data_IF_613146334857
#
_entry.id   IF_613146334857
#
_cell.length_a   1.000
_cell.length_b   1.000
_cell.length_c   1.000
_cell.angle_alpha   90.00
_cell.angle_beta   90.00
_cell.angle_gamma   90.00
#
_symmetry.space_group_name_H-M   'P 1'
#
loop_
_entity.id
_entity.type
_entity.pdbx_description
1 polymer ?
#
# COMPACT_ATOMS: atom_id res chain seq x y z
N UNK A 1 39.92 -21.44 26.31
CA UNK A 1 40.73 -23.41 25.99
C UNK A 1 40.15 -24.10 25.61
N UNK A 2 39.49 -24.81 24.89
CA UNK A 2 39.18 -26.45 25.00
C UNK A 2 38.74 -26.81 25.92
N UNK A 3 37.48 -28.00 25.30
CA UNK A 3 37.10 -28.55 24.23
C UNK A 3 35.92 -29.21 23.70
N UNK A 4 35.93 -29.92 22.03
CA UNK A 4 35.44 -30.79 21.42
C UNK A 4 34.33 -31.53 22.16
N UNK A 5 33.08 -31.61 21.67
CA UNK A 5 32.65 -32.29 21.01
C UNK A 5 31.77 -33.63 20.67
N UNK A 6 30.77 -33.88 19.73
CA UNK A 6 30.11 -35.09 19.66
C UNK A 6 29.35 -34.97 18.69
N UNK A 7 28.96 -35.60 17.34
CA UNK A 7 27.97 -35.55 16.57
C UNK A 7 27.41 -37.12 16.22
N UNK A 8 25.79 -36.85 15.97
CA UNK A 8 25.29 -37.84 14.91
C UNK A 8 24.68 -38.98 15.81
N UNK A 9 23.33 -39.38 15.68
CA UNK A 9 23.06 -39.21 14.13
C UNK A 9 21.16 -38.91 13.68
N UNK A 10 21.17 -38.81 12.42
CA UNK A 10 20.07 -38.47 11.39
C UNK A 10 19.09 -39.54 12.05
N UNK A 11 17.71 -39.36 12.32
CA UNK A 11 17.01 -40.23 12.76
C UNK A 11 15.86 -40.27 10.88
N UNK A 12 15.65 -41.54 10.41
CA UNK A 12 14.98 -41.30 9.20
C UNK A 12 12.62 -41.48 9.14
N UNK A 13 12.88 -41.07 8.61
CA UNK A 13 11.45 -41.50 8.00
C UNK A 13 9.92 -41.39 8.84
N UNK A 14 9.15 -40.75 8.51
CA UNK A 14 7.93 -40.86 8.41
C UNK A 14 7.43 -39.41 7.43
N UNK A 15 7.26 -40.27 6.75
CA UNK A 15 6.44 -39.65 5.42
C UNK A 15 4.75 -40.58 5.60
N UNK A 16 3.89 -39.27 5.63
CA UNK A 16 2.52 -39.75 5.82
C UNK A 16 1.77 -39.01 4.49
N UNK A 17 1.55 -39.91 3.93
CA UNK A 17 1.04 -39.50 2.30
C UNK A 17 -0.73 -39.37 2.91
N UNK A 18 -1.53 -37.94 2.74
CA UNK A 18 -2.67 -38.33 2.83
C UNK A 18 -3.36 -37.77 1.23
N UNK A 19 -4.26 -39.13 0.80
CA UNK A 19 -4.93 -39.06 -0.44
C UNK A 19 -5.79 -38.15 -0.75
N UNK A 20 -5.13 -37.59 -2.14
CA UNK A 20 -6.54 -37.15 -2.76
C UNK A 20 -8.10 -37.63 -3.25
N UNK A 21 -8.61 -37.50 -2.87
CA UNK A 21 -9.80 -38.12 -3.10
C UNK A 21 -10.58 -37.36 -3.90
N UNK A 22 -10.41 -37.47 -5.22
CA UNK A 22 -11.51 -36.93 -6.43
C UNK A 22 -12.53 -37.57 -6.26
N UNK A 23 -13.73 -36.86 -6.35
CA UNK A 23 -15.01 -37.82 -6.65
C UNK A 23 -15.46 -36.89 -7.48
N UNK A 24 -16.13 -37.99 -8.77
CA UNK A 24 -16.93 -37.74 -9.23
C UNK A 24 -17.85 -36.31 -10.05
N UNK A 25 -18.04 -35.46 -10.74
CA UNK A 25 -18.82 -35.37 -11.77
C UNK A 25 -19.58 -36.37 -11.84
N UNK A 26 -20.72 -36.92 -12.08
CA UNK A 26 -21.83 -36.88 -13.00
C UNK A 26 -23.64 -37.82 -12.21
N UNK A 27 -24.37 -36.64 -12.58
CA UNK A 27 -26.04 -36.81 -12.71
C UNK A 27 -26.70 -36.15 -13.10
N UNK A 28 -27.18 -36.74 -14.44
CA UNK A 28 -27.68 -36.32 -15.34
C UNK A 28 -29.19 -36.23 -14.76
N UNK A 29 -30.44 -35.04 -15.37
CA UNK A 29 -31.52 -35.42 -16.15
C UNK A 29 -32.88 -35.63 -14.87
N UNK A 30 -33.69 -34.78 -14.04
CA UNK A 30 -35.10 -34.77 -13.72
C UNK A 30 -35.07 -34.53 -14.59
N UNK A 31 -36.69 -34.65 -15.34
CA UNK A 31 -37.39 -33.79 -16.31
C UNK A 31 -38.85 -33.98 -15.62
N UNK A 32 -39.60 -33.13 -14.71
CA UNK A 32 -41.10 -32.56 -15.26
C UNK A 32 -41.35 -31.41 -15.66
N UNK A 33 -42.80 -32.15 -16.46
CA UNK A 33 -43.02 -31.96 -18.04
C UNK A 33 -44.05 -30.49 -17.29
N UNK A 34 -43.74 -29.26 -18.62
CA UNK A 34 -44.91 -28.43 -18.14
C UNK A 34 -45.32 -28.55 -19.59
N UNK A 35 -46.93 -28.66 -20.16
CA UNK A 35 -47.52 -28.98 -21.35
C UNK A 35 -47.27 -27.75 -22.40
N UNK A 36 -47.30 -28.49 -23.44
CA UNK A 36 -47.43 -27.58 -24.80
C UNK A 36 -49.08 -27.07 -24.86
N UNK A 37 -49.11 -25.93 -24.74
CA UNK A 37 -50.25 -25.19 -25.34
C UNK A 37 -50.32 -25.07 -26.74
N UNK A 38 -51.18 -25.88 -27.44
CA UNK A 38 -51.32 -26.05 -28.66
C UNK A 38 -51.55 -24.11 -29.67
N UNK A 39 -51.03 -24.11 -30.16
CA UNK A 39 -51.64 -22.62 -30.80
C UNK A 39 -53.03 -22.98 -31.57
N UNK A 40 -53.81 -22.13 -31.45
CA UNK A 40 -54.90 -22.04 -32.39
C UNK A 40 -54.59 -20.63 -33.56
N UNK A 41 -54.26 -20.74 -34.62
CA UNK A 41 -54.49 -19.84 -35.60
C UNK A 41 -56.10 -19.73 -35.68
N UNK A 42 -56.35 -18.30 -35.45
CA UNK A 42 -57.49 -17.81 -35.64
C UNK A 42 -57.16 -16.32 -36.45
N UNK A 43 -56.95 -16.74 -38.09
CA UNK A 43 -57.14 -15.93 -39.24
C UNK A 43 -58.64 -15.09 -39.02
N UNK A 44 -58.11 -13.76 -39.04
CA UNK A 44 -59.73 -12.90 -38.93
C UNK A 44 -58.92 -11.69 -39.61
N UNK A 45 -59.83 -11.94 -41.57
CA UNK A 45 -59.05 -10.91 -42.29
C UNK A 45 -59.98 -9.65 -41.77
N UNK A 46 -59.54 -8.67 -43.31
CA UNK A 46 -60.35 -7.25 -42.92
C UNK A 46 -59.97 -6.45 -41.90
N UNK A 47 -59.01 -5.29 -42.74
CA UNK A 47 -58.58 -4.12 -41.84
C UNK A 47 -57.39 -3.77 -42.45
N UNK A 48 -57.54 -3.20 -43.55
CA UNK A 48 -56.44 -2.27 -44.19
C UNK A 48 -56.57 -1.12 -43.31
N UNK A 49 -56.07 -0.95 -42.22
CA UNK A 49 -55.77 0.91 -41.89
C UNK A 49 -54.19 0.98 -41.75
N UNK A 50 -54.08 1.64 -43.32
CA UNK A 50 -52.54 2.09 -43.11
C UNK A 50 -52.21 3.06 -42.25
N UNK A 51 -51.20 2.02 -41.52
CA UNK A 51 -50.00 3.66 -40.69
C UNK A 51 -50.05 4.78 -41.49
N UNK A 52 -51.10 5.83 -41.41
CA UNK A 52 -50.52 7.65 -41.44
C UNK A 52 -49.26 7.66 -41.06
N UNK A 53 -48.48 7.51 -42.08
CA UNK A 53 -46.73 8.07 -41.40
C UNK A 53 -47.24 9.79 -40.88
N UNK A 54 -47.48 9.75 -39.81
CA UNK A 54 -47.02 10.93 -39.35
C UNK A 54 -45.85 11.10 -39.42
N UNK A 55 -45.30 12.22 -40.17
CA UNK A 55 -43.81 12.66 -40.31
C UNK A 55 -43.39 13.16 -38.74
N UNK A 56 -42.64 11.98 -38.12
CA UNK A 56 -42.30 12.36 -36.87
C UNK A 56 -41.67 13.86 -36.77
N UNK A 57 -42.40 14.85 -36.89
CA UNK A 57 -41.51 16.05 -37.06
C UNK A 57 -40.25 16.16 -36.30
N UNK A 58 -39.28 16.38 -37.25
CA UNK A 58 -37.99 16.59 -36.92
C UNK A 58 -37.58 17.74 -35.80
N UNK A 59 -38.73 18.82 -35.90
CA UNK A 59 -38.27 19.88 -35.07
C UNK A 59 -38.94 19.31 -33.52
N UNK A 60 -40.20 18.47 -33.65
CA UNK A 60 -40.44 18.16 -31.95
C UNK A 60 -39.20 17.69 -31.73
N UNK A 61 -38.41 16.21 -32.26
CA UNK A 61 -37.42 15.63 -31.54
C UNK A 61 -36.44 16.75 -31.01
N UNK A 62 -36.28 17.30 -31.72
CA UNK A 62 -35.02 18.47 -31.74
C UNK A 62 -35.69 19.40 -30.70
N UNK A 63 -37.02 19.81 -30.40
CA UNK A 63 -37.30 20.69 -29.46
C UNK A 63 -37.26 19.42 -27.92
N UNK A 64 -37.80 18.46 -28.21
CA UNK A 64 -37.78 17.47 -26.55
C UNK A 64 -36.19 17.52 -26.51
N UNK A 65 -35.42 17.23 -27.37
CA UNK A 65 -33.82 16.93 -26.93
C UNK A 65 -33.66 17.97 -25.95
N UNK A 66 -33.86 19.36 -26.72
CA UNK A 66 -33.58 20.89 -26.24
C UNK A 66 -34.41 20.73 -24.74
N UNK A 67 -35.23 20.27 -24.27
CA UNK A 67 -35.76 20.25 -23.34
C UNK A 67 -34.99 19.49 -22.36
N UNK A 68 -34.79 18.21 -22.68
CA UNK A 68 -34.08 17.40 -21.84
C UNK A 68 -33.05 17.73 -21.77
N UNK A 69 -31.72 18.51 -22.55
CA UNK A 69 -30.71 18.94 -21.90
C UNK A 69 -31.12 19.65 -21.45
N UNK A 70 -31.74 21.31 -21.20
CA UNK A 70 -31.60 22.06 -20.15
C UNK A 70 -32.38 21.82 -19.00
N UNK A 71 -32.96 20.70 -19.09
CA UNK A 71 -33.79 19.78 -17.49
C UNK A 71 -32.12 19.55 -16.88
N UNK A 72 -31.43 18.70 -17.71
CA UNK A 72 -30.32 17.93 -17.14
C UNK A 72 -29.02 19.30 -16.80
N UNK A 73 -29.22 19.97 -17.26
CA UNK A 73 -27.78 21.27 -17.10
C UNK A 73 -28.58 21.93 -16.44
N UNK A 74 -30.14 22.02 -15.69
CA UNK A 74 -30.93 22.75 -14.28
C UNK A 74 -30.33 21.63 -12.98
N UNK A 75 -30.73 20.60 -13.58
CA UNK A 75 -30.58 19.51 -12.22
C UNK A 75 -28.93 19.22 -12.04
N UNK A 76 -28.15 19.48 -12.67
CA UNK A 76 -26.72 19.42 -12.37
C UNK A 76 -26.20 21.08 -11.84
N UNK A 77 -26.55 21.82 -12.48
CA UNK A 77 -26.26 23.33 -11.68
C UNK A 77 -26.85 22.95 -10.42
N UNK A 78 -28.40 22.64 -10.19
CA UNK A 78 -28.77 22.54 -8.83
C UNK A 78 -27.99 21.57 -7.71
N UNK A 79 -27.06 20.74 -8.22
CA UNK A 79 -26.46 19.93 -7.27
C UNK A 79 -25.40 19.92 -7.43
N UNK A 80 -24.48 21.01 -8.40
CA UNK A 80 -23.83 21.80 -8.06
C UNK A 80 -23.46 23.40 -7.31
N UNK A 81 -24.50 23.58 -6.94
CA UNK A 81 -24.91 24.64 -6.24
C UNK A 81 -25.74 24.66 -5.10
N UNK A 82 -25.68 23.69 -4.76
CA UNK A 82 -26.92 23.07 -3.44
C UNK A 82 -26.64 22.28 -3.36
N UNK A 83 -26.01 21.24 -3.71
CA UNK A 83 -25.66 19.84 -3.08
C UNK A 83 -24.13 19.58 -3.15
N UNK A 84 -23.12 20.60 -2.68
CA UNK A 84 -21.57 20.10 -2.81
C UNK A 84 -21.92 19.64 -1.64
N UNK A 85 -21.18 18.43 -1.61
CA UNK A 85 -20.72 17.90 -0.50
C UNK A 85 -19.81 18.59 -0.05
N UNK A 86 -19.75 19.65 1.31
CA UNK A 86 -18.62 20.52 2.07
C UNK A 86 -17.85 19.31 2.41
N UNK A 87 -16.66 19.65 1.18
CA UNK A 87 -15.40 19.32 1.76
C UNK A 87 -15.21 19.46 3.12
N UNK A 88 -14.55 18.45 4.06
CA UNK A 88 -14.18 18.54 5.87
C UNK A 88 -13.86 20.22 5.79
N UNK A 89 -14.72 20.54 7.04
CA UNK A 89 -13.78 21.56 7.57
C UNK A 89 -12.60 21.99 7.70
N UNK A 90 -12.23 23.31 7.49
CA UNK A 90 -10.83 23.60 7.61
C UNK A 90 -10.21 23.13 9.21
N UNK A 91 -9.01 22.60 8.97
CA UNK A 91 -8.25 22.33 10.13
C UNK A 91 -8.18 23.20 11.35
N UNK A 92 -8.69 24.47 11.23
CA UNK A 92 -9.02 25.79 12.39
C UNK A 92 -10.23 25.82 13.21
N UNK A 93 -11.05 24.56 12.34
CA UNK A 93 -12.73 24.38 12.79
C UNK A 93 -12.34 22.94 13.53
N UNK A 94 -11.40 21.62 13.44
CA UNK A 94 -11.56 20.69 13.60
C UNK A 94 -10.54 20.65 15.05
N UNK A 95 -9.58 21.73 15.20
CA UNK A 95 -8.62 21.50 16.37
C UNK A 95 -8.98 23.15 16.81
N UNK A 96 -10.16 23.83 17.25
CA UNK A 96 -9.81 25.09 17.78
C UNK A 96 -8.25 25.64 18.89
N UNK A 97 -7.72 26.58 18.61
CA UNK A 97 -6.57 27.34 19.20
C UNK A 97 -5.70 26.93 18.78
N UNK A 98 -5.29 25.75 17.75
CA UNK A 98 -3.59 25.42 17.56
C UNK A 98 -3.17 26.19 16.56
N UNK A 99 -3.72 26.94 16.05
CA UNK A 99 -2.47 28.03 14.96
C UNK A 99 -2.04 29.28 15.75
N UNK A 100 -2.73 29.68 16.96
CA UNK A 100 -2.21 30.96 17.40
C UNK A 100 -1.38 30.79 18.59
N UNK A 101 -0.65 29.60 18.36
CA UNK A 101 0.26 29.30 19.34
C UNK A 101 2.00 28.78 18.04
N UNK A 102 1.66 29.99 17.33
CA UNK A 102 3.16 29.97 16.83
C UNK A 102 4.20 29.69 17.66
N UNK A 103 5.35 28.54 17.71
CA UNK A 103 6.44 28.31 18.50
C UNK A 103 7.12 29.75 18.48
N UNK A 104 7.76 30.27 20.01
CA UNK A 104 8.37 31.33 19.65
C UNK A 104 9.22 31.17 19.04
N UNK A 105 9.19 32.17 17.86
CA UNK A 105 10.52 32.55 16.94
C UNK A 105 12.04 32.47 18.01
N UNK A 106 12.00 32.81 19.03
CA UNK A 106 13.04 32.78 19.51
C UNK A 106 13.48 32.03 20.73
N UNK A 107 13.18 30.49 20.67
CA UNK A 107 13.75 29.19 20.97
C UNK A 107 15.29 29.49 20.86
N UNK A 108 15.97 29.81 21.53
CA UNK A 108 17.69 29.18 21.41
C UNK A 108 17.94 27.56 20.89
N UNK A 109 18.56 27.30 19.90
CA UNK A 109 18.41 26.04 19.25
C UNK A 109 17.95 24.78 20.23
N UNK A 110 16.75 24.14 19.12
CA UNK A 110 15.92 23.32 19.50
C UNK A 110 17.29 22.12 19.67
N UNK A 111 16.89 21.97 21.14
CA UNK A 111 17.62 20.82 21.81
C UNK A 111 16.91 19.90 21.99
N UNK A 112 16.81 18.74 21.22
CA UNK A 112 15.82 17.61 21.76
C UNK A 112 16.30 16.74 23.17
N UNK A 113 15.23 17.02 24.16
CA UNK A 113 15.54 16.98 25.61
C UNK A 113 15.10 14.92 25.14
N UNK A 114 15.93 14.26 26.11
CA UNK A 114 16.35 13.09 26.33
C UNK A 114 14.67 12.08 27.07
N UNK A 115 13.74 12.91 27.86
CA UNK A 115 12.60 12.85 27.99
C UNK A 115 11.95 12.99 27.04
N UNK A 116 12.16 13.45 25.82
CA UNK A 116 11.07 13.93 24.77
C UNK A 116 11.66 12.24 23.58
N UNK A 117 12.82 12.01 23.88
CA UNK A 117 13.35 10.85 23.22
C UNK A 117 12.35 9.39 23.79
N UNK A 118 12.82 9.30 24.71
CA UNK A 118 12.79 8.02 25.84
C UNK A 118 11.80 7.69 26.41
N UNK A 119 10.55 8.99 26.24
CA UNK A 119 9.37 9.00 27.29
C UNK A 119 8.28 7.65 26.65
N UNK A 120 7.55 7.79 27.66
CA UNK A 120 6.22 6.92 27.32
C UNK A 120 5.76 6.41 25.79
N UNK A 121 5.00 5.42 26.05
CA UNK A 121 4.16 5.16 24.51
C UNK A 121 3.02 6.27 24.26
N UNK A 122 2.71 6.40 23.30
CA UNK A 122 1.96 7.83 23.41
C UNK A 122 0.26 7.18 22.85
N UNK A 123 0.45 6.30 21.56
CA UNK A 123 -0.42 5.51 21.15
C UNK A 123 -1.36 4.63 21.92
N UNK A 124 -2.41 4.75 21.79
CA UNK A 124 -3.59 3.71 22.45
C UNK A 124 -3.54 2.46 21.53
N UNK A 125 -4.12 1.25 21.95
CA UNK A 125 -4.02 -0.27 21.44
C UNK A 125 -5.07 0.04 20.46
N UNK A 126 -4.19 -1.15 19.56
CA UNK A 126 -4.74 -1.32 18.13
C UNK A 126 -5.71 -2.66 18.16
N UNK A 127 -6.17 -2.53 18.29
CA UNK A 127 -7.54 -3.62 18.37
C UNK A 127 -7.78 -4.82 17.46
N UNK A 128 -7.64 -3.56 16.15
CA UNK A 128 -8.37 -4.20 14.46
C UNK A 128 -7.03 -5.27 13.91
N UNK A 129 -6.90 -6.13 14.17
CA UNK A 129 -5.93 -6.65 13.47
C UNK A 129 -5.39 -6.86 11.71
N UNK A 130 -6.45 -6.87 11.32
CA UNK A 130 -6.37 -6.49 9.46
C UNK A 130 -5.99 -4.89 9.20
N UNK A 131 -6.37 -4.02 9.97
CA UNK A 131 -6.12 -2.93 10.04
C UNK A 131 -4.52 -2.42 10.61
N UNK A 132 -3.92 -3.08 12.00
CA UNK A 132 -2.70 -3.58 12.25
C UNK A 132 -1.35 -3.87 11.19
N UNK A 133 -1.95 -5.22 10.10
CA UNK A 133 -1.31 -5.88 9.68
C UNK A 133 -1.09 -4.83 8.40
N UNK A 134 -1.43 -4.27 8.02
CA UNK A 134 -1.94 -3.27 6.65
C UNK A 134 -0.67 -1.80 6.95
N UNK A 135 -1.10 -1.09 8.10
CA UNK A 135 -0.03 -0.90 9.57
C UNK A 135 0.88 -0.44 9.25
N UNK A 136 1.39 -2.00 9.55
CA UNK A 136 2.79 -2.77 9.63
C UNK A 136 3.59 -2.44 8.64
N UNK A 137 2.57 -3.30 7.30
CA UNK A 137 3.44 -3.26 6.04
C UNK A 137 3.78 -2.19 5.87
N UNK A 138 2.67 -1.21 5.37
CA UNK A 138 3.18 0.24 4.77
C UNK A 138 4.22 0.75 6.12
N UNK A 139 4.44 0.85 7.16
CA UNK A 139 4.91 1.27 7.69
C UNK A 139 6.68 0.62 7.41
N UNK A 140 6.76 -0.58 7.43
CA UNK A 140 8.23 -1.30 6.96
C UNK A 140 8.72 -1.06 5.66
N UNK A 141 7.85 -0.79 5.23
CA UNK A 141 8.42 0.17 3.64
C UNK A 141 8.74 1.52 3.74
N UNK A 142 8.01 2.18 4.40
CA UNK A 142 8.73 3.65 4.36
C UNK A 142 9.74 3.04 5.39
N UNK A 143 10.03 2.68 6.79
CA UNK A 143 10.99 2.85 7.65
C UNK A 143 12.48 2.22 7.04
N UNK A 144 11.97 0.96 5.66
CA UNK A 144 13.31 0.28 5.33
C UNK A 144 13.53 1.66 4.06
N UNK A 145 12.77 2.06 3.29
CA UNK A 145 13.27 3.41 2.57
C UNK A 145 13.99 4.53 3.09
N UNK A 146 13.36 4.67 4.17
CA UNK A 146 14.49 5.63 5.08
C UNK A 146 15.46 5.52 5.10
N UNK A 147 15.92 3.81 5.21
CA UNK A 147 17.22 4.11 5.72
C UNK A 147 18.03 3.42 4.05
N UNK A 148 17.28 3.01 3.18
CA UNK A 148 18.04 2.76 1.75
C UNK A 148 18.48 4.41 1.33
N UNK A 149 17.84 5.32 1.96
CA UNK A 149 17.73 6.63 1.06
C UNK A 149 18.90 7.58 2.19
N UNK A 150 18.96 6.91 3.65
CA UNK A 150 20.35 7.52 4.01
C UNK A 150 21.65 7.52 3.42
N UNK A 151 22.59 9.09 3.99
CA UNK A 151 23.75 8.82 4.07
C UNK A 151 24.53 7.73 3.98
N UNK A 152 25.68 7.57 3.19
CA UNK A 152 26.63 6.48 3.61
C UNK A 152 27.78 7.16 4.00
N UNK A 153 28.13 8.49 4.34
CA UNK A 153 29.04 9.47 5.48
C UNK A 153 28.00 10.31 6.14
N UNK A 154 27.16 10.23 6.74
CA UNK A 154 26.33 11.04 7.44
C UNK A 154 27.19 11.74 8.01
N UNK A 155 26.66 13.30 8.06
CA UNK A 155 27.35 13.99 9.16
C UNK A 155 26.62 14.00 10.71
N UNK A 156 27.37 14.32 11.96
CA UNK A 156 26.86 14.47 13.07
C UNK A 156 25.36 14.77 13.25
N UNK A 157 24.86 15.76 12.65
CA UNK A 157 23.41 16.30 12.69
C UNK A 157 22.21 15.29 11.84
N UNK A 158 22.69 14.37 10.81
CA UNK A 158 21.96 13.69 10.05
C UNK A 158 22.17 12.34 11.09
N UNK A 159 22.76 12.03 11.69
CA UNK A 159 22.86 10.85 12.51
C UNK A 159 22.16 11.24 13.73
N UNK A 160 22.15 12.20 14.52
CA UNK A 160 20.95 13.07 15.44
C UNK A 160 19.86 12.83 15.08
N UNK A 161 19.70 13.13 13.62
CA UNK A 161 18.25 13.85 13.08
C UNK A 161 17.86 11.74 12.82
N UNK A 162 18.35 11.05 12.19
CA UNK A 162 17.97 9.71 12.16
C UNK A 162 17.56 8.88 13.69
N UNK A 163 18.36 9.15 14.75
CA UNK A 163 18.66 8.13 16.05
C UNK A 163 17.30 9.05 16.69
N UNK A 164 17.14 10.36 16.53
CA UNK A 164 16.02 10.89 17.08
C UNK A 164 15.04 10.44 16.69
N UNK A 165 14.84 10.28 15.55
CA UNK A 165 13.62 9.76 14.34
C UNK A 165 13.06 8.82 14.60
N UNK A 166 14.36 8.20 15.49
CA UNK A 166 13.55 6.28 15.20
C UNK A 166 13.15 6.26 16.94
N UNK A 167 13.75 6.96 17.81
CA UNK A 167 13.33 7.16 19.33
C UNK A 167 11.75 7.44 19.34
N UNK A 168 11.32 8.16 18.94
CA UNK A 168 10.04 9.35 18.50
C UNK A 168 9.24 8.45 17.12
N UNK A 169 9.79 7.60 16.95
CA UNK A 169 9.05 6.88 15.59
C UNK A 169 8.24 5.98 16.88
N UNK A 170 9.21 5.12 17.77
CA UNK A 170 8.53 4.16 18.84
C UNK A 170 7.76 4.43 19.79
N UNK A 171 7.89 5.92 19.98
CA UNK A 171 6.97 6.71 21.00
C UNK A 171 5.85 6.61 20.22
N UNK A 172 5.57 7.22 18.81
CA UNK A 172 4.51 7.74 18.00
C UNK A 172 3.95 6.67 17.24
N UNK A 173 4.54 5.28 17.20
CA UNK A 173 3.54 4.40 16.60
C UNK A 173 2.60 4.18 16.83
N UNK A 174 1.38 4.26 16.01
CA UNK A 174 0.04 4.20 16.21
C UNK A 174 -0.82 2.74 17.03
N UNK A 175 0.25 1.56 16.61
CA UNK A 175 0.18 0.45 17.87
C UNK A 175 0.54 0.37 18.90
N UNK A 176 0.05 0.77 20.62
CA UNK A 176 0.46 1.19 21.53
C UNK A 176 1.12 0.05 22.14
N UNK A 177 0.86 -1.32 21.77
CA UNK A 177 1.57 -2.80 22.05
C UNK A 177 2.67 -2.85 21.19
N UNK A 178 2.67 -2.48 20.01
CA UNK A 178 3.32 -2.76 18.95
C UNK A 178 4.85 -1.59 19.58
N UNK A 179 4.71 -0.42 19.61
CA UNK A 179 5.55 0.59 19.68
C UNK A 179 5.81 0.26 21.29
N UNK A 180 5.50 -0.74 22.39
CA UNK A 180 6.19 -0.99 23.62
C UNK A 180 6.96 -1.86 23.29
N UNK A 181 6.67 -2.77 22.79
CA UNK A 181 8.12 -3.79 22.12
C UNK A 181 8.39 -3.71 21.38
N UNK A 182 8.16 -2.73 20.63
CA UNK A 182 10.21 -1.86 20.08
C UNK A 182 10.84 -0.95 20.99
N UNK A 183 9.95 -0.76 21.65
CA UNK A 183 10.73 0.41 23.07
C UNK A 183 11.70 -0.72 23.94
N UNK A 184 10.99 -2.38 24.21
CA UNK A 184 12.30 -2.70 24.67
C UNK A 184 13.11 -3.40 23.57
N UNK A 185 13.15 -3.52 22.59
CA UNK A 185 14.15 -3.64 20.83
C UNK A 185 15.40 -2.64 21.53
N UNK A 186 14.59 -1.50 21.32
CA UNK A 186 15.82 -0.24 21.33
C UNK A 186 16.38 -0.30 22.52
N UNK A 187 16.06 -0.95 23.63
CA UNK A 187 16.54 -1.14 25.13
C UNK A 187 17.68 -1.65 24.63
N UNK A 188 17.71 -2.87 23.90
CA UNK A 188 18.59 -4.27 23.97
C UNK A 188 19.43 -3.89 22.65
N UNK A 189 18.99 -3.36 21.81
CA UNK A 189 19.48 -3.08 20.13
C UNK A 189 19.18 -1.62 19.85
N UNK A 190 20.62 -0.85 20.29
CA UNK A 190 20.33 0.78 19.90
C UNK A 190 20.54 1.16 18.37
N UNK A 191 19.63 2.04 17.58
CA UNK A 191 20.26 2.77 16.28
C UNK A 191 21.51 2.67 16.26
N UNK A 192 21.73 2.18 14.79
CA UNK A 192 22.78 1.93 14.37
C UNK A 192 23.00 3.14 12.81
N UNK A 193 23.43 4.16 13.19
CA UNK A 193 23.19 5.63 12.21
C UNK A 193 24.64 6.04 11.77
N UNK A 194 25.55 4.68 11.61
CA UNK A 194 26.81 5.92 11.46
C UNK A 194 27.28 5.78 9.81
N UNK A 195 26.28 4.73 8.91
CA UNK A 195 26.05 4.83 7.70
C UNK A 195 24.94 3.97 7.16
N UNK A 196 24.46 4.58 5.72
CA UNK A 196 23.23 3.72 5.15
C UNK A 196 23.41 1.93 5.52
N UNK A 197 24.29 1.63 5.25
CA UNK A 197 24.59 0.15 5.27
C UNK A 197 24.63 -0.38 6.89
N UNK A 198 25.04 0.59 7.68
CA UNK A 198 24.61 0.25 9.40
C UNK A 198 23.03 0.36 9.41
N UNK A 199 22.51 1.37 9.39
CA UNK A 199 21.02 2.08 9.82
C UNK A 199 19.96 0.74 8.61
N UNK A 200 20.56 0.45 7.17
CA UNK A 200 19.54 -0.45 6.72
C UNK A 200 19.93 -2.04 7.02
N UNK A 201 21.20 -2.44 7.79
CA UNK A 201 21.04 -3.86 8.27
C UNK A 201 20.19 -3.83 9.68
N UNK A 202 20.96 -2.72 10.37
CA UNK A 202 20.14 -2.78 11.93
C UNK A 202 18.38 -2.66 11.71
N UNK A 203 17.84 -1.52 10.77
CA UNK A 203 16.39 -2.26 10.45
C UNK A 203 16.12 -3.59 10.01
N UNK A 204 16.51 -4.23 9.43
CA UNK A 204 16.38 -5.38 8.97
C UNK A 204 16.71 -6.49 9.80
N UNK A 205 17.85 -6.26 10.95
CA UNK A 205 17.80 -7.62 11.99
C UNK A 205 16.56 -7.25 12.80
N UNK A 206 16.27 -5.79 13.47
CA UNK A 206 15.24 -5.44 13.65
C UNK A 206 14.15 -6.20 13.36
N UNK A 207 13.44 -5.69 12.44
CA UNK A 207 12.59 -6.32 11.71
C UNK A 207 12.38 -7.81 11.74
N UNK A 208 13.30 -8.84 11.62
CA UNK A 208 13.84 -10.45 11.67
C UNK A 208 13.25 -10.55 13.21
N UNK A 209 13.22 -10.01 14.49
CA UNK A 209 12.96 -9.56 15.46
C UNK A 209 11.81 -9.77 15.80
N UNK A 210 11.00 -9.24 15.10
CA UNK A 210 9.23 -9.04 15.26
C UNK A 210 8.82 -9.91 14.00
N UNK A 211 9.35 -10.38 13.38
CA UNK A 211 9.26 -11.98 12.55
C UNK A 211 9.54 -12.40 13.54
N UNK A 212 10.35 -13.04 14.38
CA UNK A 212 10.59 -14.01 15.30
C UNK A 212 9.48 -14.34 16.17
N UNK A 213 9.12 -12.91 16.74
CA UNK A 213 7.72 -12.62 17.58
C UNK A 213 6.54 -13.27 16.72
N UNK A 214 6.23 -13.04 15.96
CA UNK A 214 5.30 -13.06 15.08
C UNK A 214 5.15 -14.47 14.51
N UNK A 215 6.09 -15.66 14.67
CA UNK A 215 6.49 -16.75 13.69
C UNK A 215 6.57 -16.53 12.52
N UNK A 216 6.89 -15.03 12.05
CA UNK A 216 7.01 -15.49 10.30
C UNK A 216 8.63 -15.68 10.15
N UNK A 217 8.74 -16.14 8.62
CA UNK A 217 10.14 -16.78 8.35
C UNK A 217 11.15 -15.45 8.22
N UNK A 218 12.29 -15.73 8.85
CA UNK A 218 13.58 -15.14 8.56
C UNK A 218 13.65 -13.97 7.17
N UNK A 219 13.94 -12.95 7.03
CA UNK A 219 14.46 -12.24 5.76
C UNK A 219 16.05 -11.99 5.93
N UNK A 220 16.36 -12.66 4.45
CA UNK A 220 17.96 -12.54 4.07
C UNK A 220 18.49 -10.95 4.12
N UNK A 221 19.13 -10.43 4.78
CA UNK A 221 19.58 -9.07 4.94
C UNK A 221 20.48 -9.06 3.62
N UNK A 222 21.17 -9.67 3.21
CA UNK A 222 21.77 -9.71 2.01
C UNK A 222 21.09 -9.24 0.20
N UNK A 223 19.58 -9.06 0.57
CA UNK A 223 18.73 -9.23 -0.55
C UNK A 223 17.96 -7.48 0.01
N UNK A 224 18.78 -6.79 0.77
CA UNK A 224 17.52 -6.15 0.91
C UNK A 224 17.81 -4.45 -0.13
N UNK A 225 19.13 -4.02 -0.88
CA UNK A 225 19.22 -3.60 -1.78
C UNK A 225 18.70 -3.63 -2.86
N UNK A 226 18.36 -4.84 -3.55
CA UNK A 226 16.79 -5.28 -4.06
C UNK A 226 15.62 -5.62 -4.07
N UNK A 227 14.92 -5.57 -2.85
CA UNK A 227 13.65 -5.90 -2.30
C UNK A 227 13.28 -4.08 -1.82
N UNK A 228 14.38 -3.35 -1.07
CA UNK A 228 14.07 -2.04 -0.98
C UNK A 228 14.86 -1.15 -1.71
N UNK A 229 14.34 -1.25 -2.88
CA UNK A 229 15.02 -0.40 -3.69
C UNK A 229 14.74 0.61 -3.51
N UNK A 230 15.52 1.82 -3.24
CA UNK A 230 15.81 3.02 -2.78
C UNK A 230 15.58 4.32 -3.62
N UNK A 231 14.65 3.72 -5.38
CA UNK A 231 14.45 4.92 -6.24
C UNK A 231 15.44 5.82 -6.66
N UNK A 232 16.77 5.02 -6.08
CA UNK A 232 18.11 5.99 -6.36
C UNK A 232 18.25 5.91 -8.20
N UNK A 233 17.47 7.17 -8.63
CA UNK A 233 17.97 6.89 -10.44
C UNK A 233 19.63 6.97 -10.48
N UNK A 234 20.05 6.17 -11.40
CA UNK A 234 21.77 6.37 -11.12
C UNK A 234 22.38 7.77 -11.38
N UNK A 235 22.28 8.22 -10.67
CA UNK A 235 23.42 9.99 -9.77
C UNK A 235 24.96 9.12 -9.75
N UNK A 236 25.75 9.12 -10.43
CA UNK A 236 27.47 8.88 -10.31
C UNK A 236 27.86 10.11 -9.66
N UNK A 237 28.54 9.58 -8.80
CA UNK A 237 30.25 8.84 -8.27
C UNK A 237 30.32 9.14 -6.91
N UNK A 238 30.84 8.03 -6.47
CA UNK A 238 32.13 8.41 -5.40
C UNK A 238 32.23 7.08 -5.02
N UNK A 239 32.86 6.39 -5.58
CA UNK A 239 33.62 4.81 -4.60
C UNK A 239 33.85 3.41 -5.70
N UNK A 240 34.89 3.31 -5.93
CA UNK A 240 35.18 2.08 -6.66
C UNK A 240 35.53 1.07 -6.18
N UNK A 241 34.53 -0.01 -6.66
CA UNK A 241 34.72 -1.38 -6.46
C UNK A 241 34.08 -2.30 -7.15
N UNK A 242 34.32 -2.78 -8.40
CA UNK A 242 33.36 -3.88 -9.20
C UNK A 242 33.52 -4.96 -7.96
N UNK A 243 32.43 -5.87 -8.88
CA UNK A 243 31.93 -6.44 -10.40
C UNK A 243 30.84 -7.56 -10.26
N UNK A 244 30.34 -7.37 -11.71
CA UNK A 244 29.62 -8.69 -12.58
C UNK A 244 27.95 -8.39 -12.31
N UNK A 245 27.32 -8.45 -13.27
CA UNK A 245 27.33 -9.08 -14.46
C UNK A 245 26.39 -8.73 -15.59
N UNK A 246 27.16 -7.95 -16.44
CA UNK A 246 25.97 -7.38 -17.08
C UNK A 246 25.83 -8.30 -17.99
N UNK A 247 24.12 -8.79 -18.62
CA UNK A 247 23.80 -9.08 -20.11
C UNK A 247 23.32 -8.26 -21.00
N UNK A 248 23.85 -7.41 -21.83
CA UNK A 248 23.34 -6.70 -23.06
C UNK A 248 22.17 -7.08 -23.70
N UNK A 249 21.20 -6.89 -24.49
CA UNK A 249 20.94 -6.81 -25.74
C UNK A 249 20.32 -5.44 -25.82
N UNK A 250 21.53 -5.25 -27.24
CA UNK A 250 21.37 -3.72 -27.73
C UNK A 250 20.25 -4.38 -28.71
N UNK A 251 19.29 -3.23 -28.66
CA UNK A 251 18.68 -2.78 -30.31
C UNK A 251 18.34 -1.46 -30.16
N UNK A 252 19.01 -0.48 -31.44
CA UNK A 252 18.48 0.72 -31.91
C UNK A 252 17.79 0.96 -32.64
N UNK A 253 16.73 2.18 -32.19
CA UNK A 253 15.84 2.40 -33.66
C UNK A 253 14.53 3.79 -32.49
N UNK A 254 15.61 5.17 -33.06
CA UNK A 254 14.51 6.20 -34.15
C UNK A 254 13.51 6.71 -32.74
N UNK A 255 14.18 8.32 -32.56
CA UNK A 255 13.60 9.55 -32.39
C UNK A 255 11.83 9.82 -32.29
N UNK A 256 11.31 10.72 -31.29
CA UNK A 256 10.07 11.04 -31.75
C UNK A 256 9.48 11.66 -30.03
N UNK A 257 9.65 12.99 -30.38
CA UNK A 257 9.33 14.02 -28.83
C UNK A 257 7.81 13.83 -28.72
N UNK A 258 7.50 13.50 -27.44
CA UNK A 258 6.72 13.81 -26.36
C UNK A 258 6.35 13.51 -24.97
N UNK A 259 6.37 14.56 -24.09
CA UNK A 259 6.12 14.22 -22.74
C UNK A 259 4.50 14.07 -22.35
N UNK A 260 4.09 13.58 -22.49
CA UNK A 260 2.72 13.05 -21.40
C UNK A 260 3.08 11.85 -20.94
N UNK A 261 3.05 12.07 -19.18
CA UNK A 261 3.10 11.19 -18.40
C UNK A 261 2.03 10.16 -17.60
N UNK A 262 1.64 9.42 -18.01
CA UNK A 262 0.78 8.17 -17.70
C UNK A 262 0.77 8.56 -16.00
N UNK A 263 -0.51 8.84 -15.38
CA UNK A 263 -0.77 8.40 -13.73
C UNK A 263 -0.63 7.07 -13.53
N UNK A 264 0.58 7.04 -12.30
CA UNK A 264 0.78 5.95 -11.81
C UNK A 264 -0.42 4.98 -11.51
N UNK A 265 -1.15 3.89 -12.23
CA UNK A 265 -2.08 3.19 -12.30
C UNK A 265 -0.78 2.28 -10.05
N UNK A 266 -2.29 2.43 -9.18
CA UNK A 266 -1.47 1.41 -7.89
C UNK A 266 -2.28 0.23 -8.39
N UNK A 267 -1.73 -1.03 -8.98
CA UNK A 267 -1.83 -2.19 -9.74
C UNK A 267 -1.41 -3.06 -8.41
N UNK A 268 -2.45 -3.38 -8.07
CA UNK A 268 -2.63 -4.16 -6.26
C UNK A 268 -1.05 -5.04 -6.64
N UNK A 269 -0.31 -4.49 -5.68
CA UNK A 269 1.02 -5.60 -5.47
C UNK A 269 0.55 -6.97 -5.30
N UNK A 270 0.94 -7.62 -5.38
CA UNK A 270 0.76 -9.54 -5.03
C UNK A 270 0.86 -9.70 -3.72
N UNK A 271 -0.27 -10.25 -3.19
CA UNK A 271 -0.03 -10.47 -1.52
C UNK A 271 0.89 -10.97 -1.56
N UNK A 272 2.05 -10.60 -0.81
CA UNK A 272 3.42 -11.72 -0.40
C UNK A 272 3.14 -11.08 1.20
N UNK A 273 3.11 -12.56 2.43
CA UNK A 273 3.66 -12.17 3.48
C UNK A 273 4.78 -11.62 3.77
N UNK A 274 4.31 -10.49 4.36
CA UNK A 274 5.65 -9.55 5.47
C UNK A 274 4.65 -9.46 6.77
#
# INVERSE_FOLDING_TARGET
>A
MRPWGTRIPFSTKNKLSFAKTTIFKTFFSSSSGIPRLRSQVLTRSLGDIAPRHQPANMASRQITRRIISSAAIALCLVFFLFIRPQGPPSPAIRAPGHIDHSAPVTAPGISIQDSTLKGEVVMPKLGNETVKAELGRATWKYFHTVMARYPETPTEDQQEALRSYIYLFARLYPCGECASHFQQHLSKYPPQVSSRNAAAGWACFIHNEVNAMLDKPEFDCANLGEFYDCGCNGDEEGGKGKQGSATSRSDAGKDGTRHDGPAVEISKEETTRG
#
